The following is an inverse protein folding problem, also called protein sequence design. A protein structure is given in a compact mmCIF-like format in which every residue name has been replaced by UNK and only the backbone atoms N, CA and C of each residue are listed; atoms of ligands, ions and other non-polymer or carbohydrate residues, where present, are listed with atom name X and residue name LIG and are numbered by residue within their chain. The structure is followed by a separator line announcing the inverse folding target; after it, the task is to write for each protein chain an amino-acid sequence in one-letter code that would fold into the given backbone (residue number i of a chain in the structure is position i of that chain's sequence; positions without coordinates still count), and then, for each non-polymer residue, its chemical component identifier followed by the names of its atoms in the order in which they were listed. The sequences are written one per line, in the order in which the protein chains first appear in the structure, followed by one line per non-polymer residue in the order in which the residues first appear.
data_IF_269962111796
#
_entry.id   IF_269962111796
#
_cell.length_a   1.000
_cell.length_b   1.000
_cell.length_c   1.000
_cell.angle_alpha   90.00
_cell.angle_beta   90.00
_cell.angle_gamma   90.00
#
_symmetry.space_group_name_H-M   'P 1'
#
loop_
_entity.id
_entity.type
_entity.pdbx_description
1 polymer ?
#
# COMPACT_ATOMS: atom_id res chain seq x y z
N UNK A 1 8.15 -16.89 -2.08
CA UNK A 1 9.24 -17.02 -1.75
C UNK A 1 9.98 -15.76 -2.09
N UNK A 2 9.82 -14.48 -1.04
CA UNK A 2 9.69 -13.21 -2.06
C UNK A 2 10.79 -12.50 -0.33
N UNK A 3 11.44 -13.13 0.26
CA UNK A 3 12.61 -12.39 1.22
C UNK A 3 13.95 -12.49 0.30
N UNK A 4 14.41 -11.70 0.36
CA UNK A 4 15.56 -11.20 -0.50
C UNK A 4 16.88 -10.82 0.72
N UNK A 5 17.28 -11.95 0.88
CA UNK A 5 18.59 -12.11 2.08
C UNK A 5 19.79 -10.97 2.22
N UNK A 6 19.94 -10.10 0.80
CA UNK A 6 21.02 -8.98 0.41
C UNK A 6 20.12 -8.08 -0.16
N UNK A 7 20.56 -6.69 0.10
CA UNK A 7 20.39 -5.70 -1.04
C UNK A 7 20.47 -5.90 -2.49
N UNK A 8 20.23 -5.60 -3.36
CA UNK A 8 20.65 -5.49 -4.29
C UNK A 8 21.54 -4.75 -4.51
N UNK A 9 22.58 -5.16 -5.62
CA UNK A 9 23.99 -5.42 -5.44
C UNK A 9 24.50 -4.04 -6.89
N UNK A 10 23.40 -3.96 -7.86
CA UNK A 10 23.54 -2.87 -9.38
C UNK A 10 21.96 -2.45 -9.73
N UNK A 11 22.59 -1.81 -9.97
CA UNK A 11 21.09 -0.66 -10.82
C UNK A 11 20.07 -1.99 -11.44
N UNK A 12 20.54 -2.73 -12.14
CA UNK A 12 19.57 -3.43 -12.91
C UNK A 12 18.70 -4.21 -12.10
N UNK A 13 19.24 -4.57 -10.89
CA UNK A 13 18.48 -5.37 -9.77
C UNK A 13 17.62 -4.14 -8.94
N UNK A 14 18.31 -3.14 -8.10
CA UNK A 14 16.95 -1.98 -7.97
C UNK A 14 15.83 -1.50 -9.41
N UNK A 15 16.00 -1.81 -10.60
CA UNK A 15 15.02 -1.54 -11.29
C UNK A 15 14.68 -2.48 -11.58
N UNK A 16 14.14 -4.29 -11.20
CA UNK A 16 13.14 -5.36 -10.89
C UNK A 16 12.01 -4.35 -10.65
N UNK A 17 12.07 -3.74 -9.21
CA UNK A 17 11.20 -2.94 -8.67
C UNK A 17 10.70 -2.05 -9.06
N UNK A 18 9.15 -1.66 -8.41
CA UNK A 18 8.34 -0.55 -9.31
C UNK A 18 8.34 0.30 -7.82
N UNK A 19 8.19 -0.03 -6.60
CA UNK A 19 8.23 1.12 -5.43
C UNK A 19 8.88 0.52 -4.81
N UNK A 20 10.07 1.28 -3.91
CA UNK A 20 11.01 1.15 -3.02
C UNK A 20 10.61 1.37 -1.67
N UNK A 21 10.27 0.84 -0.83
CA UNK A 21 10.23 1.52 0.59
C UNK A 21 11.57 1.43 1.51
N UNK A 22 12.23 2.52 2.07
CA UNK A 22 13.29 3.18 2.42
C UNK A 22 12.37 3.64 3.90
N UNK A 23 12.83 3.29 4.77
CA UNK A 23 12.70 3.58 6.31
C UNK A 23 13.90 3.20 7.49
N UNK A 24 14.43 4.31 7.91
CA UNK A 24 15.89 4.76 8.91
C UNK A 24 16.99 3.78 8.64
N UNK A 25 16.73 3.15 7.38
CA UNK A 25 18.08 2.85 7.25
C UNK A 25 19.16 3.72 7.06
N UNK A 26 20.91 3.20 7.60
CA UNK A 26 22.13 3.86 7.35
C UNK A 26 21.97 4.35 5.84
N UNK A 27 22.77 5.03 5.50
CA UNK A 27 23.55 5.15 3.98
C UNK A 27 24.78 4.69 4.03
N UNK A 28 25.05 4.43 4.58
CA UNK A 28 26.68 3.56 4.91
C UNK A 28 26.03 2.02 4.52
N UNK A 29 25.25 1.81 4.87
CA UNK A 29 24.39 0.36 4.76
C UNK A 29 24.17 0.03 3.05
N UNK A 30 23.50 1.03 2.02
CA UNK A 30 23.35 1.20 0.67
C UNK A 30 24.40 1.59 0.11
N UNK A 31 25.53 2.34 0.57
CA UNK A 31 26.79 2.30 0.16
C UNK A 31 26.19 3.38 -1.09
N UNK A 32 27.59 3.95 -1.93
CA UNK A 32 26.96 5.18 -2.66
C UNK A 32 26.83 4.62 -3.76
N UNK A 33 26.84 2.96 -4.78
CA UNK A 33 26.11 2.44 -5.76
C UNK A 33 25.11 2.45 -5.24
N UNK A 34 24.59 1.90 -4.35
CA UNK A 34 22.89 1.85 -4.01
C UNK A 34 22.38 3.44 -4.00
N UNK A 35 22.82 4.30 -3.31
CA UNK A 35 22.48 6.04 -3.14
C UNK A 35 22.04 6.37 -4.81
N UNK A 36 23.24 5.96 -5.63
CA UNK A 36 22.97 6.37 -6.72
C UNK A 36 21.84 5.76 -7.56
N UNK A 37 21.51 4.49 -6.83
CA UNK A 37 20.94 3.52 -8.01
C UNK A 37 19.19 4.16 -7.55
N UNK A 38 19.16 4.51 -6.23
CA UNK A 38 17.65 4.96 -5.95
C UNK A 38 17.66 5.97 -6.45
N UNK A 39 18.69 7.06 -6.87
CA UNK A 39 18.22 8.29 -7.54
C UNK A 39 18.16 8.51 -8.90
N UNK A 40 18.89 7.24 -9.70
CA UNK A 40 18.18 7.00 -11.03
C UNK A 40 16.79 6.39 -10.91
N UNK A 41 16.56 5.22 -10.23
CA UNK A 41 15.51 4.75 -9.68
C UNK A 41 14.36 5.60 -10.23
N UNK A 42 14.63 6.62 -9.29
CA UNK A 42 13.51 7.89 -9.46
C UNK A 42 13.47 8.76 -10.84
N UNK A 43 14.58 9.31 -10.75
CA UNK A 43 14.82 10.74 -11.61
C UNK A 43 14.55 9.76 -13.36
N UNK A 44 15.49 8.43 -13.38
CA UNK A 44 15.08 8.06 -15.03
C UNK A 44 14.73 7.40 -15.05
N UNK A 45 13.90 6.09 -14.15
CA UNK A 45 13.10 4.91 -14.34
C UNK A 45 11.54 5.37 -13.75
N UNK A 46 11.49 6.00 -13.30
CA UNK A 46 10.27 6.73 -12.74
C UNK A 46 10.01 5.86 -11.59
N UNK A 47 10.36 5.24 -11.21
CA UNK A 47 9.67 4.52 -10.11
C UNK A 47 9.68 5.53 -8.87
N UNK A 48 9.01 5.06 -8.11
CA UNK A 48 7.92 5.50 -6.67
C UNK A 48 9.00 4.73 -5.42
N UNK A 49 9.64 6.04 -4.71
CA UNK A 49 10.41 6.18 -3.33
C UNK A 49 9.39 6.44 -2.43
N UNK A 50 9.35 5.13 -1.37
CA UNK A 50 8.56 5.78 -0.27
C UNK A 50 9.27 6.03 1.51
N UNK A 51 10.01 6.78 1.57
CA UNK A 51 10.78 7.09 2.70
C UNK A 51 10.06 7.84 3.76
N UNK A 52 10.08 6.55 5.28
CA UNK A 52 9.61 6.13 6.43
C UNK A 52 11.04 7.01 7.04
N UNK A 53 10.72 7.87 7.75
CA UNK A 53 11.53 8.91 8.78
C UNK A 53 11.31 8.31 9.98
N UNK A 54 12.80 7.94 10.62
CA UNK A 54 12.81 7.44 11.87
C UNK A 54 13.69 8.04 12.93
N UNK A 55 13.66 8.10 13.93
CA UNK A 55 14.85 8.73 14.73
C UNK A 55 16.39 8.60 14.74
N UNK A 56 16.96 7.65 13.79
CA UNK A 56 18.41 7.03 13.82
C UNK A 56 19.17 7.59 12.49
N UNK A 57 18.20 7.65 11.78
CA UNK A 57 19.37 7.92 9.79
C UNK A 57 18.21 8.67 8.85
N UNK A 58 17.13 8.55 8.64
CA UNK A 58 16.40 9.05 7.92
C UNK A 58 15.28 10.16 8.29
N UNK A 59 15.35 10.92 7.77
CA UNK A 59 16.16 11.70 6.49
C UNK A 59 17.44 12.07 6.70
N UNK A 60 17.74 12.37 7.71
CA UNK A 60 18.94 14.02 8.34
C UNK A 60 20.26 12.83 8.14
N UNK A 61 20.89 11.27 8.35
CA UNK A 61 21.71 11.06 7.74
C UNK A 61 21.94 11.09 6.36
N UNK A 62 21.04 11.33 5.37
CA UNK A 62 21.38 11.64 3.56
C UNK A 62 21.49 12.41 3.30
N UNK A 63 21.77 14.00 4.26
CA UNK A 63 21.88 15.17 3.54
C UNK A 63 22.78 15.79 2.97
N UNK A 64 24.29 14.93 2.95
CA UNK A 64 25.56 14.92 2.25
C UNK A 64 25.45 13.81 1.09
N UNK A 65 24.10 13.82 0.82
CA UNK A 65 24.33 12.52 -0.37
C UNK A 65 22.82 12.76 -1.90
N UNK A 66 23.01 12.36 -2.68
CA UNK A 66 22.14 12.77 -3.73
C UNK A 66 20.92 12.62 -3.51
N UNK A 67 20.37 11.77 -2.59
CA UNK A 67 18.82 11.37 -1.72
C UNK A 67 18.36 12.83 -1.50
N UNK A 68 19.08 13.52 -0.81
CA UNK A 68 18.90 14.81 -0.35
C UNK A 68 17.63 15.56 -1.16
N UNK A 69 18.13 15.79 -2.67
CA UNK A 69 17.32 16.01 -3.47
C UNK A 69 16.13 15.84 -3.88
N UNK A 70 16.23 14.51 -3.85
CA UNK A 70 14.81 13.65 -3.87
C UNK A 70 13.68 13.66 -2.38
N UNK A 71 14.09 14.19 -1.31
CA UNK A 71 13.33 14.29 -0.63
C UNK A 71 12.48 15.02 -0.16
N UNK A 72 11.14 15.20 -0.37
CA UNK A 72 9.92 15.93 -0.21
C UNK A 72 10.48 17.03 0.80
N UNK A 73 11.09 16.80 1.71
CA UNK A 73 11.40 17.93 2.67
C UNK A 73 12.88 18.87 2.99
N UNK A 74 12.70 19.97 3.74
CA UNK A 74 13.97 20.68 3.70
C UNK A 74 15.01 19.83 4.98
N UNK A 75 16.17 19.67 4.63
CA UNK A 75 17.21 19.34 4.87
C UNK A 75 18.44 20.46 5.25
N UNK A 76 17.79 21.90 5.59
CA UNK A 76 18.59 23.13 5.46
C UNK A 76 19.16 23.14 7.16
N UNK A 77 18.89 22.15 8.41
CA UNK A 77 19.27 21.95 9.53
C UNK A 77 20.54 20.94 10.28
N UNK A 78 21.14 21.40 11.14
CA UNK A 78 22.22 20.36 11.22
C UNK A 78 21.92 19.25 12.11
N UNK A 79 23.15 18.34 11.52
CA UNK A 79 22.54 16.63 11.37
C UNK A 79 22.14 16.28 12.85
N UNK A 80 21.72 15.70 12.97
CA UNK A 80 21.35 14.93 14.49
C UNK A 80 21.65 13.74 14.46
N UNK A 81 22.35 13.39 15.55
CA UNK A 81 22.31 12.04 15.47
C UNK A 81 21.52 11.34 15.85
N UNK A 82 20.02 11.74 16.87
CA UNK A 82 19.23 10.97 17.16
C UNK A 82 18.35 11.93 17.11
N UNK A 83 16.78 11.91 16.17
CA UNK A 83 15.64 12.79 15.84
C UNK A 83 14.81 12.49 16.96
N UNK A 84 14.71 13.36 17.94
CA UNK A 84 13.40 13.36 18.75
C UNK A 84 12.45 13.98 18.39
N UNK A 85 11.02 13.92 18.70
CA UNK A 85 9.90 14.12 18.61
C UNK A 85 9.58 15.46 19.02
N UNK A 86 8.98 16.65 18.59
CA UNK A 86 9.15 17.72 19.09
C UNK A 86 7.86 17.97 19.75
N UNK A 87 7.30 17.10 19.73
CA UNK A 87 5.73 17.18 20.83
C UNK A 87 5.96 15.53 21.83
N UNK A 88 4.85 15.76 22.70
CA UNK A 88 5.02 14.66 23.27
C UNK A 88 4.09 13.80 22.87
N UNK A 89 2.86 14.44 22.21
CA UNK A 89 2.12 13.53 21.59
C UNK A 89 1.49 14.84 20.26
N UNK A 90 0.54 13.91 19.41
CA UNK A 90 -0.27 14.82 18.79
C UNK A 90 -1.10 13.46 17.79
N UNK A 91 -2.11 14.46 17.13
CA UNK A 91 -2.77 13.89 16.10
C UNK A 91 -2.57 13.66 14.86
N UNK A 92 -3.01 12.87 14.13
CA UNK A 92 -2.66 12.79 12.76
C UNK A 92 -4.21 13.57 12.16
N UNK A 93 -3.43 14.70 11.47
CA UNK A 93 -5.13 15.16 10.43
C UNK A 93 -4.32 15.62 9.07
N UNK A 94 -5.43 15.49 8.33
CA UNK A 94 -5.37 15.93 6.76
C UNK A 94 -5.38 17.27 6.62
N UNK A 95 -4.99 17.49 5.44
CA UNK A 95 -4.72 18.72 4.66
C UNK A 95 -5.66 18.56 4.04
N UNK A 96 -6.60 19.86 3.54
CA UNK A 96 -7.52 19.94 1.94
C UNK A 96 -6.95 18.68 1.21
N UNK A 97 -5.75 19.31 0.48
CA UNK A 97 -4.77 18.47 -0.88
C UNK A 97 -5.27 16.82 -0.26
N UNK A 98 -4.90 16.15 1.15
CA UNK A 98 -4.96 15.24 1.82
C UNK A 98 -6.48 14.73 1.92
N UNK A 99 -7.73 14.82 1.91
CA UNK A 99 -8.45 14.83 1.97
C UNK A 99 -9.49 14.45 0.37
N UNK A 100 -8.86 15.27 -0.92
CA UNK A 100 -8.59 15.12 -1.85
C UNK A 100 -8.04 13.82 -3.19
N UNK A 101 -6.82 13.76 -1.94
CA UNK A 101 -5.74 13.03 -2.63
C UNK A 101 -5.94 11.36 -2.58
N UNK A 102 -5.70 10.37 -4.15
CA UNK A 102 -6.13 9.06 -3.89
C UNK A 102 -5.21 8.60 -3.10
N UNK A 103 -4.12 8.81 -2.31
CA UNK A 103 -3.13 8.33 -1.12
C UNK A 103 -4.20 7.71 0.07
N UNK A 104 -5.12 9.04 0.57
CA UNK A 104 -5.47 8.55 1.88
C UNK A 104 -6.99 8.94 1.37
N UNK A 105 -7.58 9.05 0.04
CA UNK A 105 -8.83 8.46 0.15
C UNK A 105 -9.63 7.03 0.47
N UNK A 106 -10.33 6.68 1.28
CA UNK A 106 -10.84 4.99 0.95
C UNK A 106 -12.13 5.03 0.06
N UNK A 107 -12.06 3.99 -0.32
CA UNK A 107 -13.26 3.53 -1.15
C UNK A 107 -14.31 3.34 -0.52
N UNK A 108 -15.67 3.21 -0.99
CA UNK A 108 -16.80 3.77 -0.04
C UNK A 108 -17.16 4.43 1.03
N UNK A 109 -17.48 5.50 1.11
CA UNK A 109 -17.71 6.18 2.57
C UNK A 109 -16.78 6.19 3.40
N UNK A 110 -15.70 5.11 3.41
CA UNK A 110 -15.09 5.52 5.01
C UNK A 110 -14.43 6.61 5.36
N UNK A 111 -14.65 6.87 6.57
CA UNK A 111 -13.71 8.15 7.13
C UNK A 111 -12.26 7.95 7.27
N UNK A 112 -11.52 9.17 6.98
CA UNK A 112 -10.05 9.51 6.65
C UNK A 112 -9.02 8.35 8.02
N UNK A 113 -7.88 7.90 7.74
CA UNK A 113 -7.06 6.72 8.38
C UNK A 113 -7.20 7.87 9.69
N UNK A 114 -7.71 7.05 10.72
CA UNK A 114 -7.88 7.19 12.41
C UNK A 114 -6.66 6.49 13.27
N UNK A 115 -5.53 7.54 13.01
CA UNK A 115 -4.78 6.97 14.04
C UNK A 115 -4.79 6.98 15.20
N UNK A 116 -4.32 6.13 16.45
CA UNK A 116 -4.61 6.53 17.76
C UNK A 116 -3.54 7.89 17.72
N UNK A 117 -3.32 8.26 18.91
CA UNK A 117 -2.42 9.65 19.25
C UNK A 117 -0.78 8.91 18.80
N UNK A 118 -0.43 9.75 18.36
CA UNK A 118 1.10 9.63 17.85
C UNK A 118 2.11 10.05 18.92
N UNK A 119 3.31 9.89 19.07
CA UNK A 119 4.20 10.35 20.03
C UNK A 119 5.67 10.37 19.31
N UNK A 120 5.85 10.12 17.97
CA UNK A 120 6.94 10.48 17.06
C UNK A 120 7.17 10.93 15.84
N UNK A 121 7.62 12.22 15.84
CA UNK A 121 7.47 12.74 14.60
C UNK A 121 9.09 13.43 13.90
N UNK A 122 9.24 13.32 12.52
CA UNK A 122 10.47 13.96 12.24
C UNK A 122 10.45 15.70 13.18
N UNK A 123 11.60 15.60 13.84
CA UNK A 123 11.78 17.59 14.19
C UNK A 123 11.79 18.56 12.96
N UNK A 124 11.29 19.83 13.35
CA UNK A 124 12.21 20.40 12.75
C UNK A 124 11.99 21.05 11.02
N UNK A 125 10.58 19.59 10.74
CA UNK A 125 10.03 19.69 8.97
C UNK A 125 9.85 20.46 8.45
N UNK A 126 10.56 20.99 6.98
CA UNK A 126 9.74 21.57 6.33
C UNK A 126 9.32 21.01 5.49
N UNK A 127 8.75 21.48 4.32
CA UNK A 127 8.00 21.10 3.35
C UNK A 127 8.62 21.76 2.31
N UNK A 128 9.40 21.03 0.86
CA UNK A 128 9.89 21.74 -0.11
C UNK A 128 8.48 22.63 -0.94
N UNK A 129 8.85 23.66 -1.58
CA UNK A 129 7.87 24.65 -2.14
C UNK A 129 6.89 23.81 -2.97
N UNK A 130 8.05 22.23 -4.15
CA UNK A 130 6.77 21.70 -4.69
C UNK A 130 6.01 20.84 -4.14
N UNK A 131 6.53 20.49 -3.09
CA UNK A 131 5.78 19.22 -2.24
C UNK A 131 4.39 19.33 -1.71
N UNK A 132 3.43 18.27 -2.01
CA UNK A 132 1.96 18.38 -1.65
C UNK A 132 2.29 17.63 -0.33
N UNK A 133 1.22 18.41 0.62
CA UNK A 133 1.51 18.34 2.51
C UNK A 133 -0.34 17.79 2.03
N UNK A 134 0.18 16.15 2.56
CA UNK A 134 -1.04 15.34 3.10
C UNK A 134 -1.91 15.47 4.51
N UNK A 135 -0.94 15.29 5.17
CA UNK A 135 -1.22 15.14 6.02
C UNK A 135 -0.60 15.79 7.40
N UNK A 136 -0.66 16.41 8.33
CA UNK A 136 -0.09 17.36 9.79
C UNK A 136 -0.08 17.20 10.88
N UNK A 137 0.73 17.58 11.51
CA UNK A 137 0.45 17.13 13.41
C UNK A 137 -0.16 18.24 14.14
N UNK A 138 -1.44 17.54 15.04
CA UNK A 138 -1.86 18.83 15.12
C UNK A 138 -2.09 17.88 16.99
N UNK A 139 -1.80 18.84 17.99
CA UNK A 139 -2.28 18.73 19.16
C UNK A 139 -3.18 19.01 19.77
N UNK A 140 -4.41 19.53 19.05
CA UNK A 140 -5.72 19.65 19.27
C UNK A 140 -6.20 18.38 18.81
N UNK A 141 -7.24 17.43 19.60
CA UNK A 141 -7.87 16.66 19.07
C UNK A 141 -9.19 17.19 18.15
N UNK A 142 -8.78 18.29 17.34
CA UNK A 142 -10.02 19.06 16.49
C UNK A 142 -10.24 17.87 15.15
N UNK A 143 -11.64 18.23 14.77
CA UNK A 143 -12.09 17.41 13.54
C UNK A 143 -11.25 18.03 12.26
N UNK A 144 -11.15 16.93 11.48
CA UNK A 144 -10.38 17.37 10.05
C UNK A 144 -11.46 18.33 9.66
N UNK A 145 -10.72 19.59 9.24
CA UNK A 145 -11.58 20.49 8.76
C UNK A 145 -12.16 21.51 9.45
N UNK A 146 -11.73 22.02 10.32
CA UNK A 146 -12.44 22.86 11.58
C UNK A 146 -11.05 23.82 11.79
N UNK A 147 -10.17 23.84 11.69
CA UNK A 147 -9.25 24.85 12.04
C UNK A 147 -8.24 26.05 10.76
N UNK A 148 -8.18 26.94 11.30
CA UNK A 148 -7.43 27.98 10.69
C UNK A 148 -6.16 27.60 10.36
N UNK A 149 -5.67 26.32 11.00
CA UNK A 149 -3.62 26.26 10.83
C UNK A 149 -3.45 26.72 9.56
N UNK A 150 -2.52 27.60 9.49
CA UNK A 150 -2.04 28.17 8.73
C UNK A 150 -1.24 27.44 7.74
N UNK A 151 -1.43 27.57 6.17
CA UNK A 151 -0.75 26.43 5.63
C UNK A 151 0.79 26.43 5.88
N UNK A 152 1.48 27.31 6.04
CA UNK A 152 2.59 28.00 6.19
C UNK A 152 3.26 26.86 7.72
N UNK A 153 1.82 26.95 8.67
CA UNK A 153 1.91 25.89 9.73
C UNK A 153 1.90 24.32 9.30
N UNK A 154 0.73 23.93 8.92
CA UNK A 154 0.79 22.44 7.65
C UNK A 154 2.23 22.17 7.35
N UNK A 155 2.51 23.08 6.71
CA UNK A 155 4.33 22.45 5.98
C UNK A 155 5.42 22.13 6.80
N UNK A 156 5.24 22.99 8.24
CA UNK A 156 6.45 22.80 9.01
C UNK A 156 5.93 21.36 9.92
N UNK A 157 4.69 21.04 10.15
CA UNK A 157 4.09 20.01 10.89
C UNK A 157 3.36 18.77 10.03
N UNK A 158 4.31 18.86 8.61
CA UNK A 158 3.91 17.89 7.93
C UNK A 158 4.36 16.31 7.75
N UNK A 159 2.94 15.53 8.78
CA UNK A 159 3.40 13.95 8.53
C UNK A 159 2.96 13.64 7.51
N UNK A 160 2.99 13.59 6.38
CA UNK A 160 2.63 12.95 5.34
C UNK A 160 2.75 14.06 3.76
N UNK A 161 3.56 14.29 3.40
CA UNK A 161 4.03 14.78 1.96
C UNK A 161 4.62 14.14 0.69
N UNK A 162 4.62 14.92 -0.16
CA UNK A 162 4.88 13.86 -1.89
C UNK A 162 5.23 14.95 -2.62
N UNK A 163 6.40 14.62 -3.44
CA UNK A 163 6.48 15.71 -4.61
C UNK A 163 6.42 14.35 -6.25
N UNK A 164 6.67 15.39 -6.83
CA UNK A 164 7.18 14.27 -8.71
C UNK A 164 8.72 14.83 -8.31
N UNK A 165 9.74 14.02 -8.97
CA UNK A 165 11.17 14.44 -9.04
C UNK A 165 11.96 13.29 -9.69
N UNK A 166 11.90 14.29 -11.15
CA UNK A 166 12.24 13.48 -12.66
C UNK A 166 11.07 12.76 -13.14
N UNK A 167 11.21 11.91 -13.59
CA UNK A 167 10.57 10.91 -13.56
C UNK A 167 8.93 9.72 -13.14
N UNK A 168 9.61 10.17 -11.67
CA UNK A 168 9.19 9.43 -10.62
C UNK A 168 8.39 10.20 -9.75
N UNK A 169 8.56 9.60 -8.36
CA UNK A 169 7.66 10.23 -7.44
C UNK A 169 8.32 9.75 -6.05
N UNK A 170 8.19 10.51 -5.06
CA UNK A 170 8.83 10.59 -3.30
C UNK A 170 8.00 11.12 -2.69
N UNK A 171 7.21 9.87 -2.02
CA UNK A 171 5.88 10.13 -0.91
C UNK A 171 7.72 9.96 0.54
N UNK A 172 6.88 10.76 1.43
CA UNK A 172 7.66 10.97 3.01
C UNK A 172 6.49 10.75 4.04
N UNK A 173 6.99 9.64 4.75
CA UNK A 173 6.51 10.16 6.09
C UNK A 173 7.47 10.39 6.93
N UNK A 174 6.44 11.43 7.81
CA UNK A 174 7.83 12.14 9.17
C UNK A 174 7.44 11.32 10.37
N UNK A 175 6.79 9.97 9.98
CA UNK A 175 6.48 9.44 11.39
C UNK A 175 6.57 7.95 11.41
N UNK A 176 7.15 6.50 11.95
CA UNK A 176 6.95 5.44 11.52
C UNK A 176 5.65 4.53 12.85
N UNK A 177 5.21 5.35 13.20
CA UNK A 177 4.29 4.57 13.96
C UNK A 177 3.34 4.35 13.39
N UNK A 178 2.92 3.80 11.96
CA UNK A 178 2.04 2.90 11.32
C UNK A 178 1.87 1.81 12.10
N UNK A 179 2.80 1.08 12.78
CA UNK A 179 1.81 0.07 13.18
C UNK A 179 1.00 -0.03 14.47
N UNK A 180 1.09 1.31 15.09
CA UNK A 180 -0.39 1.66 15.81
C UNK A 180 -2.12 1.74 15.09
N UNK A 181 -1.77 1.47 13.96
CA UNK A 181 -3.21 1.16 13.06
C UNK A 181 -3.66 -0.44 13.14
N UNK A 182 -2.78 -1.36 13.93
CA UNK A 182 -3.09 -2.20 14.66
C UNK A 182 -3.97 -2.61 15.62
N UNK A 183 -3.83 -2.02 16.76
CA UNK A 183 -4.37 -1.47 17.75
C UNK A 183 -5.78 -1.40 17.64
N UNK A 184 -6.26 -2.42 18.96
CA UNK A 184 -7.96 -2.81 18.67
C UNK A 184 -8.51 -3.42 17.60
N UNK A 185 -8.06 -3.56 16.36
CA UNK A 185 -8.97 -3.76 15.49
C UNK A 185 -7.69 -4.17 14.26
N UNK A 186 -6.58 -5.02 14.68
CA UNK A 186 -5.77 -6.05 14.10
C UNK A 186 -5.09 -5.45 12.69
N UNK A 187 -4.55 -6.34 11.85
CA UNK A 187 -4.43 -5.56 10.56
C UNK A 187 -5.29 -4.92 9.48
N UNK A 188 -6.74 -4.75 9.36
CA UNK A 188 -7.63 -4.68 8.75
C UNK A 188 -7.09 -2.77 8.70
N UNK A 189 -6.81 -2.07 9.35
CA UNK A 189 -6.52 -0.49 8.84
C UNK A 189 -5.20 -0.32 8.70
N UNK A 190 -4.33 -1.10 8.94
CA UNK A 190 -2.78 -0.68 8.51
C UNK A 190 -2.85 -1.78 6.83
N UNK A 191 -3.37 -2.61 7.00
CA UNK A 191 -3.44 -3.21 5.52
C UNK A 191 -4.14 -2.16 4.16
N UNK A 192 -4.90 -1.50 4.70
CA UNK A 192 -5.93 -0.77 4.55
C UNK A 192 -4.99 0.88 3.87
N UNK A 193 -4.18 1.31 4.83
CA UNK A 193 -3.36 2.31 4.43
C UNK A 193 -1.92 2.24 3.49
N UNK A 194 -1.38 0.98 3.86
CA UNK A 194 -0.25 0.06 3.09
C UNK A 194 -0.62 0.22 2.31
N UNK A 195 -1.69 -0.58 1.47
CA UNK A 195 -2.61 -1.07 -0.04
C UNK A 195 -2.82 0.01 -0.55
N UNK A 196 -3.33 1.34 0.09
CA UNK A 196 -3.66 2.26 -0.77
C UNK A 196 -2.47 3.42 -0.64
N UNK A 197 -1.17 3.15 0.03
CA UNK A 197 0.24 3.40 -0.97
C UNK A 197 0.84 2.99 -1.72
N UNK A 198 0.46 1.75 -1.58
CA UNK A 198 1.63 1.14 -2.78
C UNK A 198 0.33 1.05 -3.84
N UNK A 199 -0.49 1.12 -4.32
CA UNK A 199 -1.64 1.42 -5.05
C UNK A 199 -1.62 2.31 -5.86
N UNK A 200 -1.35 3.74 -4.90
CA UNK A 200 -0.92 4.94 -5.96
C UNK A 200 0.14 5.22 -6.15
N UNK A 201 1.17 4.39 -5.38
CA UNK A 201 2.87 4.78 -5.96
C UNK A 201 3.30 3.79 -7.29
N UNK A 202 2.18 2.67 -7.64
CA UNK A 202 2.25 2.17 -9.05
C UNK A 202 1.54 2.46 -10.07
N UNK A 203 0.21 3.18 -9.37
CA UNK A 203 0.02 4.00 -10.17
C UNK A 203 0.38 5.64 -11.30
N UNK A 204 -0.33 5.51 -12.59
CA UNK A 204 0.60 7.04 -12.92
C UNK A 204 1.32 6.44 -13.80
N UNK A 205 2.21 5.54 -14.13
CA UNK A 205 3.31 5.30 -14.30
C UNK A 205 3.50 4.92 -16.01
N UNK A 206 4.35 6.00 -16.64
CA UNK A 206 4.58 5.59 -17.65
C UNK A 206 5.31 4.48 -18.09
N UNK A 207 4.52 3.55 -17.50
CA UNK A 207 5.06 1.76 -17.37
C UNK A 207 5.96 1.19 -18.42
N UNK A 208 5.47 1.79 -19.91
CA UNK A 208 6.06 0.65 -21.47
C UNK A 208 6.50 2.49 -22.09
N UNK A 209 7.90 1.24 -22.49
CA UNK A 209 8.57 2.44 -23.56
C UNK A 209 9.79 2.41 -23.19
N UNK A 210 11.07 3.26 -23.19
CA UNK A 210 12.34 3.45 -23.63
C UNK A 210 12.57 4.60 -22.81
N UNK A 211 13.86 5.31 -22.66
CA UNK A 211 14.42 6.65 -21.63
C UNK A 211 13.47 7.49 -22.44
N UNK A 212 14.01 7.58 -24.03
CA UNK A 212 12.99 8.84 -24.60
C UNK A 212 11.18 8.39 -24.91
N UNK A 213 11.06 7.45 -25.11
CA UNK A 213 9.72 7.67 -25.28
C UNK A 213 8.52 6.72 -23.96
N UNK A 214 7.79 7.17 -23.27
CA UNK A 214 7.46 6.34 -22.20
C UNK A 214 6.26 6.74 -22.18
N UNK A 215 5.36 5.51 -22.20
CA UNK A 215 3.72 5.75 -22.00
C UNK A 215 2.73 4.92 -21.08
N UNK A 216 1.53 5.23 -20.41
CA UNK A 216 1.18 4.83 -19.19
C UNK A 216 -0.08 4.99 -19.68
N UNK A 217 -0.77 4.17 -18.54
CA UNK A 217 -2.12 4.56 -18.20
C UNK A 217 -2.76 4.72 -16.68
N UNK A 218 -4.07 5.32 -16.55
CA UNK A 218 -4.30 5.60 -14.81
C UNK A 218 -4.32 4.05 -13.88
N UNK A 219 -5.00 3.23 -15.06
CA UNK A 219 -5.25 2.03 -14.38
C UNK A 219 -4.74 1.15 -15.13
N UNK A 220 -4.56 -0.60 -14.96
CA UNK A 220 -4.50 -1.69 -15.68
C UNK A 220 -5.27 -2.38 -15.60
N UNK A 221 -6.40 -2.26 -14.93
CA UNK A 221 -7.79 -2.67 -15.10
C UNK A 221 -9.11 -1.42 -15.13
N UNK A 222 -9.94 -1.84 -15.81
CA UNK A 222 -10.97 -1.26 -16.27
C UNK A 222 -12.26 -1.86 -16.19
N UNK A 223 -13.64 -1.48 -15.69
CA UNK A 223 -14.95 -1.77 -16.80
C UNK A 223 -15.15 -1.62 -17.78
N UNK A 224 -16.24 -2.14 -18.30
CA UNK A 224 -16.48 -1.57 -19.75
C UNK A 224 -17.77 -0.42 -19.07
N UNK A 225 -17.16 0.66 -20.35
CA UNK A 225 -17.59 1.95 -20.47
C UNK A 225 -16.93 2.98 -19.38
N UNK A 226 -15.80 2.02 -18.97
CA UNK A 226 -14.58 3.18 -18.04
C UNK A 226 -14.23 4.00 -19.13
N UNK A 227 -13.52 5.15 -18.89
CA UNK A 227 -12.74 5.92 -20.09
C UNK A 227 -11.22 5.55 -19.19
N UNK A 228 -10.59 5.15 -20.43
CA UNK A 228 -9.23 5.35 -20.15
C UNK A 228 -8.23 6.42 -20.29
N UNK A 229 -7.46 7.12 -19.32
CA UNK A 229 -6.88 7.92 -19.62
C UNK A 229 -5.43 7.40 -19.75
N UNK A 230 -4.70 8.05 -20.91
CA UNK A 230 -3.49 7.48 -21.73
C UNK A 230 -2.57 8.45 -21.34
N UNK A 231 -1.41 8.44 -20.44
CA UNK A 231 -1.01 9.49 -20.85
C UNK A 231 0.94 9.25 -21.15
N UNK A 232 1.51 10.17 -22.30
CA UNK A 232 2.68 9.61 -23.08
C UNK A 232 3.84 10.71 -22.45
N UNK A 233 4.84 10.28 -21.99
CA UNK A 233 6.19 11.38 -22.47
C UNK A 233 7.20 11.33 -23.20
N UNK A 234 7.68 12.21 -24.18
CA UNK A 234 8.51 12.50 -25.20
C UNK A 234 10.00 13.30 -24.82
N UNK A 235 10.77 12.72 -24.89
CA UNK A 235 12.08 13.44 -24.61
C UNK A 235 13.02 13.44 -25.75
N UNK A 236 14.08 14.39 -25.94
CA UNK A 236 15.08 14.61 -27.07
C UNK A 236 15.76 13.71 -27.10
N UNK A 237 17.10 13.94 -27.93
CA UNK A 237 18.12 13.43 -27.82
C UNK A 237 18.99 14.08 -26.60
N UNK A 238 18.69 15.49 -25.92
CA UNK A 238 19.17 16.27 -25.00
C UNK A 238 18.62 16.06 -23.56
N UNK A 239 17.23 14.67 -23.38
CA UNK A 239 16.18 14.61 -22.57
C UNK A 239 15.83 15.54 -21.95
N UNK A 240 15.39 16.46 -22.95
CA UNK A 240 14.10 17.75 -23.21
C UNK A 240 12.63 17.32 -23.38
N UNK A 241 12.09 17.62 -22.79
CA UNK A 241 10.70 17.49 -23.20
C UNK A 241 10.04 17.94 -24.88
N UNK A 242 9.75 17.24 -25.07
CA UNK A 242 8.63 17.55 -26.76
C UNK A 242 7.49 18.36 -26.11
N UNK A 243 7.43 19.17 -26.57
CA UNK A 243 6.11 20.35 -25.72
C UNK A 243 4.63 19.96 -26.98
N UNK A 244 4.98 19.42 -28.03
CA UNK A 244 4.21 19.70 -29.17
C UNK A 244 4.35 19.02 -30.09
N UNK A 245 4.35 17.40 -30.09
CA UNK A 245 4.45 16.99 -31.23
C UNK A 245 2.97 15.65 -31.47
N UNK A 246 2.88 15.71 -32.59
CA UNK A 246 1.63 14.59 -33.28
C UNK A 246 2.14 13.43 -32.92
N UNK A 247 1.44 13.01 -31.73
CA UNK A 247 1.62 11.55 -31.57
C UNK A 247 0.34 10.81 -31.25
N UNK A 248 -0.30 10.14 -31.78
CA UNK A 248 -1.29 9.03 -31.96
C UNK A 248 -1.26 7.53 -30.91
N UNK A 249 -2.48 7.33 -30.11
CA UNK A 249 -2.57 6.04 -29.43
C UNK A 249 -3.46 5.11 -30.29
N UNK A 250 -3.30 3.95 -30.68
CA UNK A 250 -3.97 2.89 -30.88
C UNK A 250 -4.19 2.06 -30.39
N UNK A 251 -4.99 1.97 -30.26
CA UNK A 251 -6.13 0.62 -29.16
C UNK A 251 -6.60 -0.42 -30.36
N UNK A 252 -5.65 -1.69 -29.61
CA UNK A 252 -5.81 -2.81 -30.46
C UNK A 252 -6.55 -4.08 -29.72
N UNK A 253 -7.28 -4.39 -30.26
CA UNK A 253 -8.22 -5.89 -29.62
C UNK A 253 -7.81 -6.96 -30.61
N UNK A 254 -7.51 -8.10 -29.87
CA UNK A 254 -7.46 -9.11 -30.84
C UNK A 254 -6.36 -8.97 -32.10
N UNK A 255 -5.23 -8.14 -32.10
CA UNK A 255 -4.81 -7.88 -33.09
C UNK A 255 -5.22 -7.08 -34.12
N UNK A 256 -6.35 -6.43 -33.98
CA UNK A 256 -7.07 -5.29 -35.05
C UNK A 256 -7.33 -4.18 -34.11
N UNK A 257 -6.42 -3.29 -35.04
CA UNK A 257 -7.05 -1.55 -34.86
C UNK A 257 -8.39 -1.36 -34.66
N UNK A 258 -8.60 -0.99 -33.45
CA UNK A 258 -10.51 -0.58 -33.23
C UNK A 258 -10.68 1.25 -32.97
N UNK A 259 -9.67 1.59 -32.38
CA UNK A 259 -9.74 3.47 -32.18
C UNK A 259 -8.19 3.73 -32.59
N UNK A 260 -8.05 4.43 -32.77
CA UNK A 260 -6.91 5.35 -32.69
C UNK A 260 -7.39 7.18 -32.24
N UNK A 261 -6.44 7.50 -31.30
CA UNK A 261 -7.03 9.06 -30.69
C UNK A 261 -5.80 9.67 -30.90
N UNK A 262 -5.61 10.73 -30.67
CA UNK A 262 -4.44 11.72 -30.96
C UNK A 262 -4.28 12.25 -29.19
N UNK A 263 -2.98 12.26 -29.13
CA UNK A 263 -2.60 12.95 -27.79
C UNK A 263 -2.28 14.16 -27.92
N UNK A 264 -3.07 14.76 -26.70
CA UNK A 264 -2.61 16.77 -26.55
C UNK A 264 -2.11 16.80 -25.55
N UNK A 265 -0.93 17.68 -25.43
CA UNK A 265 -0.39 18.25 -24.59
C UNK A 265 -0.88 18.68 -23.10
N UNK A 266 -0.65 18.36 -22.27
CA UNK A 266 -1.36 18.86 -20.80
C UNK A 266 -0.73 20.05 -20.23
N UNK A 267 -1.52 21.30 -20.21
CA UNK A 267 -1.30 22.26 -19.45
C UNK A 267 -0.94 22.34 -18.30
N UNK A 268 -0.94 21.67 -17.60
CA UNK A 268 -0.52 21.61 -16.20
C UNK A 268 0.66 20.84 -15.70
N UNK A 269 1.21 19.88 -16.81
CA UNK A 269 3.11 18.73 -16.80
C UNK A 269 3.37 19.64 -18.13
N UNK A 270 4.34 20.18 -18.69
CA UNK A 270 5.18 20.50 -19.57
C UNK A 270 5.95 19.51 -20.12
N UNK A 271 5.20 19.03 -21.24
CA UNK A 271 5.89 17.65 -22.01
C UNK A 271 5.34 16.30 -21.98
N UNK A 272 3.77 16.48 -21.12
CA UNK A 272 3.17 15.32 -20.92
C UNK A 272 2.29 15.19 -22.06
N UNK A 273 2.08 14.30 -23.32
CA UNK A 273 0.74 14.44 -23.72
C UNK A 273 -0.01 13.50 -23.13
N UNK A 274 -1.61 13.35 -23.35
CA UNK A 274 -2.64 13.20 -23.03
C UNK A 274 -3.60 12.77 -23.99
N UNK A 275 -4.33 11.62 -23.71
CA UNK A 275 -5.89 11.08 -24.40
C UNK A 275 -6.76 10.47 -23.79
N UNK A 276 -7.93 10.51 -23.85
CA UNK A 276 -8.88 9.32 -23.06
C UNK A 276 -9.67 8.50 -24.30
N UNK A 277 -10.00 7.49 -24.28
CA UNK A 277 -10.28 7.06 -24.86
C UNK A 277 -11.32 6.29 -24.27
N UNK A 278 -12.80 6.81 -24.74
CA UNK A 278 -14.05 6.17 -24.02
C UNK A 278 -14.77 4.94 -24.82
N UNK A 279 -15.85 4.68 -24.59
CA UNK A 279 -17.24 3.58 -25.41
C UNK A 279 -16.74 2.33 -25.57
N UNK A 280 -15.93 1.59 -24.75
CA UNK A 280 -15.13 0.25 -24.36
C UNK A 280 -16.20 -0.29 -24.11
N UNK A 281 -16.64 -1.10 -24.75
CA UNK A 281 -18.17 -2.27 -24.80
C UNK A 281 -18.09 -3.68 -24.27
N UNK A 282 -16.99 -4.28 -25.70
CA UNK A 282 -16.45 -5.55 -25.24
C UNK A 282 -15.46 -5.68 -24.07
N UNK A 283 -15.57 -6.73 -23.33
CA UNK A 283 -14.90 -7.37 -22.57
C UNK A 283 -13.50 -7.76 -23.09
N UNK A 284 -12.19 -7.51 -22.19
CA UNK A 284 -11.36 -8.54 -22.77
C UNK A 284 -10.00 -7.83 -22.70
N UNK A 285 -8.65 -8.42 -23.52
CA UNK A 285 -7.56 -7.61 -23.59
C UNK A 285 -6.83 -6.40 -24.45
N UNK A 286 -6.92 -5.54 -23.73
CA UNK A 286 -6.97 -4.54 -24.99
C UNK A 286 -5.49 -4.37 -25.25
N UNK A 287 -4.76 -3.59 -26.08
CA UNK A 287 -3.58 -3.58 -26.50
C UNK A 287 -3.54 -1.87 -26.96
N UNK A 288 -2.62 -0.75 -26.35
CA UNK A 288 -2.44 0.13 -26.66
C UNK A 288 -1.27 0.12 -26.90
N UNK A 289 -0.91 1.15 -28.53
CA UNK A 289 0.20 1.54 -28.90
C UNK A 289 0.91 2.92 -29.55
N UNK A 290 1.44 3.78 -28.93
CA UNK A 290 1.63 4.84 -29.62
C UNK A 290 2.60 4.60 -30.40
N UNK A 291 1.88 5.54 -31.72
CA UNK A 291 2.51 5.86 -33.07
C UNK A 291 2.63 6.82 -33.38
N UNK A 292 3.69 7.27 -34.05
CA UNK A 292 4.06 8.79 -34.91
C UNK A 292 5.12 9.12 -35.16
N UNK A 293 5.66 9.83 -36.15
CA UNK A 293 6.60 10.06 -36.52
C UNK A 293 8.19 10.29 -35.52
N UNK A 294 7.70 11.29 -34.94
CA UNK A 294 8.15 11.72 -33.82
C UNK A 294 8.69 10.63 -32.82
N UNK A 295 7.72 9.75 -32.95
CA UNK A 295 8.17 8.45 -31.98
C UNK A 295 9.32 7.58 -32.15
N UNK A 296 8.61 7.13 -34.03
CA UNK A 296 9.49 6.08 -34.62
C UNK A 296 11.13 6.35 -34.48
N UNK A 297 11.17 8.20 -34.47
CA UNK A 297 12.42 8.72 -34.87
C UNK A 297 13.09 8.95 -33.56
N UNK A 298 12.31 8.89 -32.19
CA UNK A 298 12.92 8.78 -30.82
C UNK A 298 13.32 7.24 -30.82
N UNK A 299 12.55 6.29 -31.01
CA UNK A 299 13.02 4.65 -30.65
C UNK A 299 14.10 4.75 -31.49
N UNK A 300 14.11 4.86 -32.76
CA UNK A 300 15.45 4.91 -33.63
C UNK A 300 16.42 5.09 -33.18
N UNK A 301 16.69 6.32 -32.08
CA UNK A 301 17.73 6.57 -31.52
C UNK A 301 17.93 5.68 -29.95
N UNK A 302 17.69 5.16 -29.62
CA UNK A 302 17.78 4.39 -28.70
C UNK A 302 18.86 3.02 -28.88
N UNK A 303 18.86 2.67 -29.79
CA UNK A 303 19.23 0.93 -30.37
C UNK A 303 18.81 -0.29 -29.46
N UNK A 304 18.02 0.21 -28.48
CA UNK A 304 17.14 -0.90 -27.41
C UNK A 304 16.21 -1.66 -28.73
N UNK A 305 16.31 -1.95 -29.80
CA UNK A 305 15.29 -2.93 -29.99
C UNK A 305 13.51 -2.98 -30.77
N UNK A 306 13.47 -1.80 -29.75
CA UNK A 306 11.75 -1.66 -29.50
C UNK A 306 11.13 -0.70 -30.98
N UNK A 307 10.93 -1.50 -31.79
CA UNK A 307 9.93 -0.74 -32.82
C UNK A 307 8.60 -0.43 -32.41
N UNK A 308 7.96 -0.82 -31.31
CA UNK A 308 6.94 -0.34 -30.30
C UNK A 308 6.83 -0.04 -29.54
N UNK A 309 6.06 1.14 -29.07
CA UNK A 309 6.04 1.19 -27.56
C UNK A 309 4.91 0.62 -27.53
N UNK A 310 3.73 0.13 -26.28
CA UNK A 310 2.64 -0.71 -25.89
C UNK A 310 2.55 -1.00 -24.58
N UNK A 311 1.23 -1.03 -24.15
CA UNK A 311 1.14 -1.59 -22.95
C UNK A 311 -0.74 -2.29 -23.02
N UNK A 312 -0.42 -3.49 -22.06
CA UNK A 312 -2.13 -3.76 -22.35
C UNK A 312 -2.62 -3.72 -20.72
N UNK A 313 -3.54 -3.74 -21.21
CA UNK A 313 -5.51 -3.41 -20.13
C UNK A 313 -6.13 -4.39 -20.58
N UNK A 314 -6.77 -4.53 -19.20
CA UNK A 314 -7.87 -5.72 -19.08
C UNK A 314 -8.77 -4.43 -18.60
N UNK A 315 -10.35 -5.07 -19.80
CA UNK A 315 -11.42 -4.68 -19.51
C UNK A 315 -12.40 -6.05 -19.16
N UNK A 316 -12.84 -5.29 -17.74
CA UNK A 316 -14.12 -6.91 -17.51
C UNK A 316 -15.09 -5.91 -17.50
N UNK A 317 -16.31 -7.19 -17.82
CA UNK A 317 -17.75 -6.77 -17.75
C UNK A 317 -18.35 -5.98 -16.59
N UNK A 318 -18.64 -4.58 -16.83
CA UNK A 318 -19.22 -4.42 -15.97
C UNK A 318 -20.58 -5.16 -15.63
N UNK A 319 -20.52 -5.97 -14.60
CA UNK A 319 -21.12 -6.81 -13.58
C UNK A 319 -21.64 -5.17 -13.16
N UNK A 320 -22.91 -4.90 -13.57
CA UNK A 320 -23.52 -3.99 -12.16
C UNK A 320 -24.09 -5.43 -11.53
N UNK A 321 -23.35 -5.62 -10.08
CA UNK A 321 -24.22 -6.47 -9.88
C UNK A 321 -25.52 -6.54 -9.57
N UNK A 322 -26.37 -7.59 -10.20
CA UNK A 322 -27.43 -7.60 -10.35
C UNK A 322 -27.92 -7.66 -8.93
N UNK A 323 -27.67 -8.54 -7.56
CA UNK A 323 -27.46 -8.62 -6.39
C UNK A 323 -27.44 -6.77 -5.68
N UNK A 324 -27.23 -5.97 -6.47
CA UNK A 324 -26.91 -4.90 -5.41
C UNK A 324 -28.02 -3.60 -6.36
N UNK A 325 -28.87 -4.15 -7.46
CA UNK A 325 -29.74 -3.59 -7.76
C UNK A 325 -31.03 -3.80 -7.68
N UNK A 326 -31.13 -5.61 -7.22
CA UNK A 326 -32.11 -6.07 -6.26
C UNK A 326 -31.59 -6.60 -5.34
N UNK A 327 -32.28 -6.35 -4.17
CA UNK A 327 -31.92 -6.18 -2.67
C UNK A 327 -32.87 -7.40 -2.25
N UNK A 328 -33.71 -7.91 -3.36
CA UNK A 328 -34.79 -8.99 -2.88
C UNK A 328 -33.28 -10.39 -2.53
N UNK A 329 -33.52 -11.10 -0.94
CA UNK A 329 -33.15 -12.51 -1.28
C UNK A 329 -33.73 -13.59 -1.95
N UNK A 330 -32.92 -14.25 -2.78
CA UNK A 330 -33.16 -15.19 -3.36
C UNK A 330 -33.06 -16.61 -2.45
N UNK A 331 -34.63 -16.60 -2.50
CA UNK A 331 -35.12 -18.34 -1.72
C UNK A 331 -35.08 -19.08 -2.00
N UNK A 332 -35.16 -19.03 -3.74
CA UNK A 332 -35.32 -20.78 -3.72
C UNK A 332 -34.17 -21.61 -3.92
N UNK A 333 -32.69 -21.13 -4.01
CA UNK A 333 -31.58 -22.01 -4.34
C UNK A 333 -31.51 -22.36 -2.71
N UNK A 334 -31.61 -21.66 -1.66
CA UNK A 334 -31.37 -22.26 -0.17
C UNK A 334 -32.65 -23.25 0.05
N UNK A 335 -33.99 -23.19 -0.31
CA UNK A 335 -35.18 -24.24 -0.43
C UNK A 335 -34.67 -25.33 -0.66
N UNK A 336 -33.78 -25.30 -1.96
CA UNK A 336 -33.83 -26.69 -2.77
C UNK A 336 -32.38 -27.12 -1.53
N UNK A 337 -31.48 -26.62 -1.67
CA UNK A 337 -30.71 -27.29 -0.65
C UNK A 337 -31.03 -28.04 0.55
N UNK A 338 -32.08 -27.08 1.08
CA UNK A 338 -32.74 -27.40 2.59
C UNK A 338 -33.47 -29.03 2.27
N UNK A 339 -34.58 -28.86 1.41
CA UNK A 339 -35.22 -30.02 0.43
C UNK A 339 -34.33 -31.12 0.59
N UNK A 340 -33.14 -30.94 0.05
CA UNK A 340 -32.10 -32.30 -0.26
C UNK A 340 -31.46 -32.58 0.90
N UNK A 341 -30.85 -31.69 1.75
CA UNK A 341 -30.38 -31.79 3.19
C UNK A 341 -30.79 -32.12 4.34
N UNK A 342 -32.66 -32.22 4.35
CA UNK A 342 -33.23 -32.23 5.60
C UNK A 342 -33.38 -30.95 6.00
N UNK A 343 -32.09 -29.77 5.86
CA UNK A 343 -32.56 -28.50 6.73
C UNK A 343 -33.74 -27.71 6.60
N UNK A 344 -33.48 -26.49 7.37
CA UNK A 344 -34.80 -25.48 6.95
C UNK A 344 -34.18 -23.93 6.40
N UNK A 345 -34.85 -23.05 5.89
CA UNK A 345 -34.78 -21.91 5.51
C UNK A 345 -35.72 -21.43 6.27
N UNK A 346 -34.88 -20.15 7.02
CA UNK A 346 -35.51 -19.06 7.83
C UNK A 346 -35.61 -17.35 6.84
N UNK A 347 -36.42 -16.95 7.00
CA UNK A 347 -36.31 -15.59 6.69
C UNK A 347 -35.95 -14.41 8.00
N UNK A 348 -35.37 -13.23 7.59
CA UNK A 348 -35.00 -12.57 8.73
C UNK A 348 -36.50 -12.17 10.24
N UNK A 349 -37.63 -12.21 9.06
CA UNK A 349 -38.74 -12.34 10.07
C UNK A 349 -39.36 -13.88 10.83
N UNK A 350 -38.25 -15.09 10.11
CA UNK A 350 -38.45 -15.92 10.81
C UNK A 350 -37.53 -16.89 11.99
N UNK A 351 -36.63 -15.74 11.62
CA UNK A 351 -35.39 -16.20 12.43
C UNK A 351 -34.87 -17.11 13.74
N UNK A 352 -36.66 -17.00 14.44
CA UNK A 352 -36.46 -17.36 15.70
C UNK A 352 -36.94 -18.81 15.59
N UNK A 353 -37.58 -19.58 14.72
CA UNK A 353 -38.01 -20.53 14.62
C UNK A 353 -36.67 -21.28 13.99
N UNK A 354 -35.23 -20.83 13.43
CA UNK A 354 -34.24 -21.44 13.62
C UNK A 354 -33.87 -22.17 14.83
N UNK A 355 -33.86 -21.28 15.84
CA UNK A 355 -33.14 -21.84 17.40
C UNK A 355 -33.63 -22.87 17.70
N UNK A 356 -35.20 -23.23 17.25
CA UNK A 356 -36.21 -24.71 17.67
C UNK A 356 -35.60 -26.09 16.85
N UNK A 357 -34.44 -25.44 15.59
CA UNK A 357 -34.31 -26.55 15.04
C UNK A 357 -32.83 -26.92 15.41
N UNK A 358 -32.01 -26.21 15.91
CA UNK A 358 -30.58 -26.82 16.79
C UNK A 358 -31.06 -28.14 18.10
N UNK A 359 -31.18 -29.15 17.74
CA UNK A 359 -31.14 -30.53 18.62
C UNK A 359 -30.92 -29.75 20.05
N UNK A 360 -31.18 -31.13 20.43
CA UNK A 360 -31.52 -31.16 22.47
C UNK A 360 -30.08 -30.04 22.94
N UNK A 361 -30.52 -29.03 23.41
CA UNK A 361 -28.65 -28.51 24.28
C UNK A 361 -27.87 -28.87 24.63
N UNK A 362 -27.67 -29.85 24.71
CA UNK A 362 -26.90 -30.80 25.88
C UNK A 362 -26.50 -32.32 24.74
N UNK A 363 -24.97 -32.46 24.29
CA UNK A 363 -25.16 -33.83 23.92
C UNK A 363 -23.88 -34.22 25.35
N UNK A 364 -24.70 -35.43 25.83
CA UNK A 364 -23.87 -36.21 26.65
C UNK A 364 -22.45 -36.80 26.86
N UNK A 365 -21.51 -35.70 26.39
CA UNK A 365 -20.36 -36.72 26.15
C UNK A 365 -19.80 -37.48 27.49
N UNK A 366 -19.43 -38.73 27.23
CA UNK A 366 -19.36 -39.70 28.15
C UNK A 366 -17.52 -39.67 28.70
N UNK A 367 -17.02 -38.61 28.98
CA UNK A 367 -15.59 -38.90 29.04
C UNK A 367 -15.17 -40.07 30.08
N UNK A 368 -14.47 -40.42 29.93
CA UNK A 368 -13.38 -42.18 30.79
C UNK A 368 -12.56 -41.25 31.61
N UNK A 369 -12.20 -40.95 32.48
CA UNK A 369 -11.42 -40.25 33.29
C UNK A 369 -11.05 -41.96 34.14
N UNK A 370 -9.51 -42.25 33.76
CA UNK A 370 -8.87 -43.09 34.40
C UNK A 370 -8.17 -42.43 35.99
N UNK A 371 -8.31 -42.54 36.77
CA UNK A 371 -7.89 -42.18 38.02
C UNK A 371 -6.61 -42.91 38.15
N UNK A 372 -5.19 -42.83 38.14
CA UNK A 372 -4.78 -43.85 38.73
C UNK A 372 -4.63 -44.17 40.08
N UNK A 373 -4.68 -45.35 40.51
CA UNK A 373 -4.37 -45.15 42.41
C UNK A 373 -3.68 -44.52 42.89
N UNK A 374 -2.07 -44.88 42.38
CA UNK A 374 -1.39 -44.49 43.16
C UNK A 374 -1.13 -42.67 43.16
N UNK A 375 -1.92 -41.97 42.82
CA UNK A 375 -2.57 -40.62 42.79
C UNK A 375 -3.60 -39.87 43.97
N UNK A 376 -3.77 -41.09 44.81
CA UNK A 376 -5.27 -41.03 45.52
C UNK A 376 -4.45 -40.77 46.80
N UNK A 377 -4.66 -39.46 47.65
CA UNK A 377 -3.84 -39.14 48.67
C UNK A 377 -4.08 -40.43 49.91
N UNK A 378 -5.06 -41.17 49.67
CA UNK A 378 -4.78 -42.01 51.01
C UNK A 378 -4.09 -43.62 50.49
N UNK A 379 -3.75 -43.75 49.23
CA UNK A 379 -2.46 -44.47 48.79
C UNK A 379 -1.26 -43.91 49.54
N UNK A 380 -0.73 -42.62 48.98
CA UNK A 380 0.40 -41.97 49.28
C UNK A 380 0.36 -41.86 50.81
N UNK A 381 -0.38 -41.75 51.42
CA UNK A 381 -0.56 -41.44 52.83
C UNK A 381 -0.07 -42.94 53.53
N UNK A 382 -0.67 -43.99 53.05
CA UNK A 382 -0.23 -45.55 53.39
C UNK A 382 1.32 -46.22 53.08
N UNK A 383 1.65 -45.63 51.78
CA UNK A 383 3.10 -45.67 51.85
C UNK A 383 4.16 -44.72 52.47
N UNK A 384 3.66 -43.42 52.66
CA UNK A 384 5.04 -42.59 53.09
C UNK A 384 4.28 -43.21 54.66
N UNK A 385 3.27 -43.92 55.36
CA UNK A 385 3.28 -44.14 56.70
C UNK A 385 3.82 -45.30 57.02
N UNK A 386 4.12 -46.47 56.16
CA UNK A 386 4.83 -47.50 55.78
C UNK A 386 6.29 -46.82 55.76
N UNK A 387 6.57 -46.45 55.00
CA UNK A 387 8.26 -45.51 54.90
C UNK A 387 8.79 -45.11 56.64
N UNK A 388 7.64 -44.40 57.17
CA UNK A 388 7.83 -43.67 58.18
C UNK A 388 7.71 -44.62 59.69
N UNK A 389 7.27 -45.83 59.28
CA UNK A 389 7.27 -46.33 60.47
C UNK A 389 8.49 -47.58 60.12
N UNK A 390 8.67 -48.29 59.48
CA UNK A 390 10.00 -48.31 59.11
C UNK A 390 11.21 -48.06 59.46
N UNK A 391 11.10 -46.44 59.08
CA UNK A 391 12.33 -45.72 60.09
C UNK A 391 12.19 -45.46 60.90
N UNK A 392 10.86 -45.53 62.03
CA UNK A 392 10.41 -45.28 63.06
C UNK A 392 11.39 -46.73 63.98
N UNK A 393 10.73 -48.17 63.31
CA UNK A 393 11.56 -49.22 64.06
C UNK A 393 12.88 -49.74 63.42
N UNK A 394 13.48 -48.92 62.59
CA UNK A 394 15.27 -48.99 62.52
C UNK A 394 15.90 -48.12 63.27
N UNK A 395 14.94 -46.84 63.93
CA UNK A 395 15.79 -46.11 65.05
C UNK A 395 15.50 -46.74 66.24
N UNK A 396 14.28 -47.62 66.35
CA UNK A 396 14.24 -48.16 67.53
C UNK A 396 14.97 -49.12 68.35
N UNK A 397 15.29 -49.91 67.38
CA UNK A 397 16.22 -51.01 67.09
C UNK A 397 17.96 -50.83 66.96
N UNK A 398 18.18 -49.52 67.15
CA UNK A 398 19.48 -49.34 67.23
C UNK A 398 19.88 -49.51 66.01
N UNK A 399 19.61 -49.65 65.12
CA UNK A 399 21.00 -49.91 63.16
C UNK A 399 20.72 -48.50 62.65
N UNK A 400 21.36 -47.60 63.26
CA UNK A 400 21.85 -46.10 62.85
C UNK A 400 22.90 -45.55 63.79
#
# INVERSE_FOLDING_TARGET
DCEANALPLNEAEWFKFDVIILGDVSPQELGNEGIHALQRFVNDRGGTLVAISGPNQMPHAYRATPLADLLPVLMNRPAMVTARSADESFHFCLTQDGMSDAILKRASGATAPIFPELTWRLPNCEAKAGARVLAYASRNRERPGNTETDVTEQRRQALMLWHRFGTGKVLQLNFDETWRLRYGIGDRLHHAFWGQIIRWAVSDRLSAGTDLVRMGTDRTLYKTGDAISIKARLLNAERSPVIDAPVQAKLLFENQVIQTVDLTADSQDAGMLHAEIRDLTQPGKYRIELSGQVVDTLLALEATGAERVGLEVAVEPSADNLEQLDLVADDTIPKQIADWTGGSVADLATADSVLLNFGPKSTFVRERWTVPLWNLWPVIGLFLSGLSLEWLLRKWNGRI
#
